data_IF_883522609239
#
_entry.id   IF_883522609239
#
_cell.length_a   1.000
_cell.length_b   1.000
_cell.length_c   1.000
_cell.angle_alpha   90.00
_cell.angle_beta   90.00
_cell.angle_gamma   90.00
#
_symmetry.space_group_name_H-M   'P 1'
#
loop_
_entity.id
_entity.type
_entity.pdbx_description
1 polymer ?
#
# COMPACT_ATOMS: atom_id res chain seq x y z
N UNK A 1 -3.16 28.92 2.29
CA UNK A 1 -3.55 27.64 3.60
C UNK A 1 -4.23 26.60 2.58
N UNK A 2 -4.22 25.34 3.08
CA UNK A 2 -4.57 24.13 2.56
C UNK A 2 -6.25 24.03 2.96
N UNK A 3 -6.93 24.34 1.92
CA UNK A 3 -8.70 24.63 2.96
C UNK A 3 -9.43 22.80 3.51
N UNK A 4 -8.82 21.58 3.21
CA UNK A 4 -8.52 20.70 4.02
C UNK A 4 -7.86 20.05 4.27
N UNK A 5 -7.04 20.58 5.20
CA UNK A 5 -6.27 20.53 6.39
C UNK A 5 -7.04 21.59 7.57
N UNK A 6 -7.56 22.96 7.22
CA UNK A 6 -8.34 23.75 7.79
C UNK A 6 -9.69 23.31 8.01
N UNK A 7 -10.72 22.34 7.59
CA UNK A 7 -11.69 21.68 7.82
C UNK A 7 -11.06 20.84 8.65
N UNK A 8 -10.49 19.77 8.68
CA UNK A 8 -9.93 18.46 9.51
C UNK A 8 -9.35 19.30 11.13
N UNK A 9 -8.68 20.41 11.25
CA UNK A 9 -8.42 20.98 12.48
C UNK A 9 -9.54 20.96 13.19
N UNK A 10 -10.77 21.46 13.03
CA UNK A 10 -12.24 21.36 13.93
C UNK A 10 -12.85 19.99 13.72
N UNK A 11 -12.34 18.93 13.59
CA UNK A 11 -13.00 17.62 13.41
C UNK A 11 -12.45 16.81 14.74
N UNK A 12 -13.21 16.11 15.51
CA UNK A 12 -13.06 15.54 16.60
C UNK A 12 -12.52 13.87 16.08
N UNK A 13 -11.17 13.45 16.45
CA UNK A 13 -10.75 11.96 16.33
C UNK A 13 -10.82 10.87 17.21
N UNK A 14 -11.04 9.54 16.58
CA UNK A 14 -10.42 8.53 17.92
C UNK A 14 -9.39 7.92 17.38
N UNK A 15 -8.22 7.85 17.55
CA UNK A 15 -7.11 6.87 17.09
C UNK A 15 -7.24 5.64 17.74
N UNK A 16 -7.18 4.89 17.09
CA UNK A 16 -7.07 3.19 17.50
C UNK A 16 -6.03 2.38 17.15
N UNK A 17 -4.81 1.99 17.90
CA UNK A 17 -3.96 1.25 17.49
C UNK A 17 -2.53 2.15 16.91
N UNK A 18 -1.85 2.19 18.43
CA UNK A 18 -0.82 2.86 18.49
C UNK A 18 0.71 2.64 18.26
N UNK A 19 0.90 1.86 17.06
CA UNK A 19 2.17 1.11 16.31
C UNK A 19 2.61 2.53 15.17
N UNK A 20 3.13 1.86 14.23
CA UNK A 20 4.24 2.78 13.25
C UNK A 20 2.65 3.75 12.93
N UNK A 21 1.58 3.11 12.51
CA UNK A 21 1.07 3.67 11.56
C UNK A 21 0.30 4.65 12.47
N UNK A 22 -0.13 4.52 13.79
CA UNK A 22 -0.67 5.46 14.62
C UNK A 22 0.19 6.52 15.10
N UNK A 23 1.22 6.39 15.50
CA UNK A 23 2.42 7.39 15.79
C UNK A 23 2.21 8.22 14.73
N UNK A 24 2.64 7.90 13.19
CA UNK A 24 2.33 8.99 12.07
C UNK A 24 1.50 10.03 11.93
N UNK A 25 0.45 9.17 12.45
CA UNK A 25 -1.25 10.04 12.30
C UNK A 25 -1.03 11.18 13.64
N UNK A 26 -0.30 10.51 14.76
CA UNK A 26 -0.49 11.50 15.85
C UNK A 26 1.05 12.87 15.36
N UNK A 27 2.27 12.40 15.31
CA UNK A 27 2.93 13.27 14.52
C UNK A 27 2.18 14.27 13.75
N UNK A 28 1.56 13.45 12.96
CA UNK A 28 0.81 14.78 11.94
C UNK A 28 0.03 15.47 12.46
N UNK A 29 -1.02 15.16 12.52
CA UNK A 29 -1.70 16.03 13.83
C UNK A 29 -0.82 16.93 14.93
N UNK A 30 0.20 16.28 15.74
CA UNK A 30 0.30 17.46 16.66
C UNK A 30 1.65 18.29 15.91
N UNK A 31 1.85 18.03 14.33
CA UNK A 31 2.86 19.42 13.69
C UNK A 31 2.04 19.97 13.06
N UNK A 32 0.89 19.48 12.86
CA UNK A 32 -0.12 20.57 11.92
C UNK A 32 -1.25 21.16 12.90
N UNK A 33 -0.95 21.09 14.18
CA UNK A 33 -1.81 21.92 15.61
C UNK A 33 -3.31 21.31 15.47
N UNK A 34 -3.46 19.86 15.34
CA UNK A 34 -5.18 19.02 15.36
C UNK A 34 -4.43 18.57 16.58
N UNK A 35 -5.76 19.37 17.40
CA UNK A 35 -5.36 19.02 19.08
C UNK A 35 -6.73 18.09 19.64
N UNK A 36 -7.78 17.70 18.89
CA UNK A 36 -8.84 16.98 19.07
C UNK A 36 -8.68 15.75 18.47
N UNK A 37 -7.99 14.84 19.68
CA UNK A 37 -8.48 13.48 19.51
C UNK A 37 -8.11 12.84 20.46
N UNK A 38 -8.70 11.71 20.65
CA UNK A 38 -8.42 10.64 21.76
C UNK A 38 -7.75 9.55 21.24
N UNK A 39 -6.54 8.85 22.63
CA UNK A 39 -6.13 7.58 21.85
C UNK A 39 -7.01 6.13 22.59
N UNK A 40 -6.41 5.53 21.88
CA UNK A 40 -6.28 3.51 22.89
C UNK A 40 -5.64 3.26 21.82
N UNK A 41 -4.98 1.57 22.72
CA UNK A 41 -4.51 0.46 22.32
C UNK A 41 -4.45 -0.46 23.07
N UNK A 42 -5.21 -1.91 22.64
CA UNK A 42 -5.69 -2.97 23.49
C UNK A 42 -4.57 -3.40 24.06
N UNK A 43 -3.21 -2.79 23.98
CA UNK A 43 -1.51 -3.46 24.59
C UNK A 43 -1.38 -2.04 25.53
N UNK A 44 -1.73 -2.40 26.85
CA UNK A 44 -1.49 -1.32 28.22
C UNK A 44 -0.21 -0.64 28.43
N UNK A 45 0.78 -1.71 27.85
CA UNK A 45 2.08 -1.35 27.85
C UNK A 45 2.80 0.28 26.79
N UNK A 46 1.66 0.02 25.93
CA UNK A 46 1.59 0.55 24.28
C UNK A 46 1.48 1.91 24.97
N UNK A 47 0.24 1.79 25.20
CA UNK A 47 -1.00 2.79 25.86
C UNK A 47 -0.22 3.81 26.66
N UNK A 48 0.03 3.20 27.67
CA UNK A 48 0.67 4.05 29.21
C UNK A 48 2.02 5.06 28.69
N UNK A 49 2.87 5.03 27.35
CA UNK A 49 3.51 5.81 26.90
C UNK A 49 2.90 6.81 26.29
N UNK A 50 1.65 7.05 25.70
CA UNK A 50 1.15 7.83 24.92
C UNK A 50 0.22 8.70 26.45
N UNK A 51 0.58 8.47 27.88
CA UNK A 51 -0.80 9.10 28.76
C UNK A 51 0.17 10.63 29.29
N UNK A 52 1.23 10.53 28.95
CA UNK A 52 2.00 12.20 29.74
C UNK A 52 1.10 13.26 28.85
N UNK A 53 1.57 14.37 29.32
CA UNK A 53 0.96 15.56 28.83
C UNK A 53 1.48 16.42 27.72
N UNK A 54 2.55 15.60 26.87
CA UNK A 54 3.58 15.92 25.68
C UNK A 54 2.07 15.69 24.73
N UNK A 55 1.06 14.88 24.75
CA UNK A 55 0.10 14.79 23.73
C UNK A 55 -0.75 15.62 24.12
N UNK A 56 -0.91 16.75 23.06
CA UNK A 56 -2.29 17.36 23.59
C UNK A 56 -4.12 16.95 22.73
N UNK A 57 -4.25 16.19 23.74
CA UNK A 57 -5.77 15.90 23.64
C UNK A 57 -7.15 15.84 24.06
N UNK A 58 -7.56 15.30 23.49
CA UNK A 58 -9.04 15.81 24.80
C UNK A 58 -8.92 15.36 26.14
N UNK A 59 -9.54 15.43 26.91
CA UNK A 59 -9.12 15.14 28.10
C UNK A 59 -10.22 13.76 28.62
N UNK A 60 -11.08 13.67 27.50
CA UNK A 60 -12.09 12.45 28.13
C UNK A 60 -11.65 11.09 27.25
N UNK A 61 -12.44 10.34 28.01
CA UNK A 61 -11.95 8.47 28.04
C UNK A 61 -12.26 8.46 26.05
N UNK A 62 -11.70 7.31 25.66
CA UNK A 62 -11.81 7.10 24.71
C UNK A 62 -13.12 6.54 24.49
N UNK A 63 -13.50 5.45 25.39
CA UNK A 63 -15.04 5.02 25.38
C UNK A 63 -16.12 6.00 25.25
N UNK A 64 -16.36 7.22 25.95
CA UNK A 64 -17.01 8.12 25.95
C UNK A 64 -17.16 8.95 25.06
N UNK A 65 -15.98 8.68 24.34
CA UNK A 65 -15.48 9.94 23.20
C UNK A 65 -16.06 9.41 21.80
N UNK A 66 -15.75 8.33 21.88
CA UNK A 66 -15.92 7.44 20.44
C UNK A 66 -17.42 7.53 19.97
N UNK A 67 -18.29 7.86 20.14
CA UNK A 67 -19.99 7.98 20.00
C UNK A 67 -19.61 9.76 19.20
N UNK A 68 -19.22 10.63 19.82
CA UNK A 68 -18.99 12.06 19.58
C UNK A 68 -18.25 12.43 18.71
N UNK A 69 -17.39 11.99 18.52
CA UNK A 69 -15.93 12.12 17.31
C UNK A 69 -16.41 11.97 15.71
N UNK A 70 -15.85 12.82 15.20
CA UNK A 70 -16.10 12.59 13.57
C UNK A 70 -15.91 11.37 12.84
N UNK A 71 -14.63 11.06 13.11
CA UNK A 71 -13.63 9.89 12.37
C UNK A 71 -13.03 8.95 13.62
N UNK A 72 -12.97 7.94 13.09
CA UNK A 72 -12.10 6.87 14.04
C UNK A 72 -10.77 6.22 13.24
N UNK A 73 -9.81 6.92 13.56
CA UNK A 73 -8.61 6.24 12.59
C UNK A 73 -8.68 4.88 12.98
N UNK A 74 -8.40 3.76 12.30
CA UNK A 74 -7.96 2.29 12.99
C UNK A 74 -6.70 1.87 12.43
N UNK A 75 -5.73 1.60 12.95
CA UNK A 75 -4.50 1.03 12.38
C UNK A 75 -4.50 -0.42 11.64
N UNK A 76 -3.92 -0.82 10.63
CA UNK A 76 -4.10 -1.73 9.98
C UNK A 76 -4.23 -3.53 10.48
N UNK A 77 -3.31 -3.16 11.98
CA UNK A 77 -3.36 -4.35 12.64
C UNK A 77 -4.42 -4.97 13.30
N UNK A 78 -5.15 -4.16 13.54
CA UNK A 78 -6.42 -4.06 14.18
C UNK A 78 -7.80 -4.53 13.37
N UNK A 79 -7.94 -5.89 13.78
CA UNK A 79 -9.07 -6.46 13.23
C UNK A 79 -10.53 -6.02 14.71
N UNK A 80 -11.36 -5.16 13.69
CA UNK A 80 -12.13 -4.77 14.59
C UNK A 80 -13.23 -5.98 14.93
N UNK A 81 -13.45 -7.15 14.38
CA UNK A 81 -14.08 -8.70 14.59
C UNK A 81 -13.72 -9.06 15.85
N UNK A 82 -12.49 -8.98 16.30
CA UNK A 82 -11.36 -9.72 17.10
C UNK A 82 -11.43 -8.62 18.26
N UNK A 83 -11.48 -7.54 18.49
CA UNK A 83 -11.35 -6.50 19.45
C UNK A 83 -12.59 -6.48 20.70
N UNK A 84 -12.12 -6.33 21.91
CA UNK A 84 -12.85 -5.91 23.02
C UNK A 84 -13.79 -4.85 22.90
N UNK A 85 -13.71 -3.70 21.88
CA UNK A 85 -14.11 -2.92 21.24
C UNK A 85 -15.36 -2.92 20.02
N UNK A 86 -15.31 -4.61 20.00
CA UNK A 86 -16.27 -4.58 18.92
C UNK A 86 -17.62 -4.43 18.86
N UNK A 87 -18.33 -4.22 20.12
CA UNK A 87 -19.94 -3.81 19.65
C UNK A 87 -19.74 -2.20 19.53
N UNK A 88 -18.68 -1.23 19.95
CA UNK A 88 -19.33 -0.07 19.87
C UNK A 88 -18.30 0.87 18.40
N UNK A 89 -17.35 0.11 18.06
CA UNK A 89 -17.28 -0.33 17.00
C UNK A 89 -18.00 -0.44 15.33
N UNK A 90 -18.47 -1.34 15.60
CA UNK A 90 -19.58 -1.71 14.84
C UNK A 90 -20.91 -0.90 14.74
N UNK A 91 -20.88 -0.10 16.02
CA UNK A 91 -22.34 0.95 15.69
C UNK A 91 -21.59 1.77 15.49
N UNK A 92 -20.52 2.26 15.46
CA UNK A 92 -19.88 3.71 14.68
C UNK A 92 -18.85 3.37 13.28
N UNK A 93 -19.24 2.28 12.70
CA UNK A 93 -18.58 1.76 11.18
C UNK A 93 -18.69 2.55 10.47
N UNK A 94 -19.37 3.45 10.22
CA UNK A 94 -19.55 4.65 9.37
C UNK A 94 -18.36 5.98 9.76
N UNK A 95 -18.11 5.92 10.91
CA UNK A 95 -16.72 7.14 10.96
C UNK A 95 -15.45 5.97 11.03
N UNK A 96 -15.52 4.85 10.72
CA UNK A 96 -14.11 4.33 10.32
C UNK A 96 -13.74 4.29 9.51
N UNK A 97 -11.89 5.14 9.79
CA UNK A 97 -11.27 5.42 8.32
C UNK A 97 -9.59 4.72 8.69
N UNK A 98 -8.73 4.61 7.70
CA UNK A 98 -7.66 4.59 7.65
C UNK A 98 -6.71 5.83 7.35
N UNK A 99 -5.35 5.36 7.51
CA UNK A 99 -4.12 6.46 7.71
C UNK A 99 -4.19 6.85 6.19
N UNK A 100 -4.63 6.07 4.66
CA UNK A 100 -4.97 6.28 3.43
C UNK A 100 -5.91 7.06 3.55
N UNK A 101 -7.07 7.25 3.98
CA UNK A 101 -8.50 7.86 3.83
C UNK A 101 -7.52 9.46 4.33
N UNK A 102 -6.76 9.24 5.31
CA UNK A 102 -6.69 10.72 6.01
C UNK A 102 -5.50 11.47 4.96
N UNK A 103 -4.95 10.49 4.36
CA UNK A 103 -4.02 11.05 3.40
C UNK A 103 -4.89 12.05 2.13
N UNK A 104 -5.71 11.00 1.41
CA UNK A 104 -6.65 11.78 0.36
C UNK A 104 -7.32 13.07 0.86
N UNK A 105 -7.85 13.02 2.21
CA UNK A 105 -8.78 14.12 2.36
C UNK A 105 -7.86 15.39 2.90
N UNK A 106 -6.67 15.09 3.64
CA UNK A 106 -5.62 16.07 3.62
C UNK A 106 -4.87 16.51 2.36
N UNK A 107 -4.61 15.82 0.83
CA UNK A 107 -4.38 15.99 0.19
C UNK A 107 -4.75 15.74 -1.08
N UNK A 108 -5.88 16.15 -1.25
CA UNK A 108 -6.61 15.52 -2.77
C UNK A 108 -6.26 16.08 -3.87
N UNK A 109 -5.08 17.15 -3.93
CA UNK A 109 -5.07 17.38 -5.01
C UNK A 109 -3.17 16.49 -5.65
N UNK A 110 -2.59 15.46 -4.89
CA UNK A 110 -1.54 15.10 -5.20
C UNK A 110 -2.09 13.60 -5.92
N UNK A 111 -1.34 13.84 -7.24
CA UNK A 111 -1.81 12.35 -8.11
C UNK A 111 -0.74 11.09 -7.43
N UNK A 112 -1.94 10.02 -7.41
CA UNK A 112 -1.15 8.91 -6.91
C UNK A 112 -1.43 7.84 -7.79
N UNK A 113 -0.18 6.44 -7.93
CA UNK A 113 -0.37 5.33 -8.06
C UNK A 113 -0.38 4.30 -6.61
N UNK A 114 -1.73 3.28 -6.63
CA UNK A 114 -2.23 2.60 -5.72
C UNK A 114 -1.55 1.42 -6.21
N UNK A 115 -0.76 0.34 -5.37
CA UNK A 115 -0.48 -0.95 -6.05
C UNK A 115 -0.97 -1.80 -4.49
N UNK A 116 -1.90 -3.06 -4.76
CA UNK A 116 -2.04 -3.91 -4.10
C UNK A 116 -1.96 -5.03 -4.83
N UNK A 117 -2.26 -6.33 -4.18
CA UNK A 117 -2.22 -8.26 -4.63
C UNK A 117 -1.80 -8.29 -3.21
N UNK A 118 -1.72 -9.76 -3.84
CA UNK A 118 -1.18 -10.99 -2.85
C UNK A 118 0.33 -10.99 -2.42
N UNK A 119 1.16 -11.00 -3.79
CA UNK A 119 2.55 -10.94 -4.21
C UNK A 119 2.86 -9.52 -4.71
N UNK A 120 3.88 -9.23 -4.61
CA UNK A 120 4.82 -8.69 -5.80
C UNK A 120 4.47 -7.10 -5.68
N UNK A 121 3.90 -6.49 -4.69
CA UNK A 121 3.57 -5.27 -4.28
C UNK A 121 4.60 -4.04 -3.88
N UNK A 122 5.66 -4.52 -2.94
CA UNK A 122 6.95 -4.10 -2.82
C UNK A 122 7.56 -4.50 -4.08
N UNK A 123 7.69 -5.25 -3.96
CA UNK A 123 9.00 -4.89 -5.68
C UNK A 123 8.27 -4.39 -6.59
N UNK A 124 6.74 -4.52 -7.38
CA UNK A 124 6.20 -3.03 -7.86
C UNK A 124 6.35 -1.80 -7.62
N UNK A 125 6.09 -1.18 -6.62
CA UNK A 125 5.98 -0.29 -6.29
C UNK A 125 7.57 0.18 -6.22
N UNK A 126 8.68 -0.55 -6.19
CA UNK A 126 9.99 -0.32 -5.85
C UNK A 126 10.43 -0.18 -7.34
N UNK A 127 10.46 -0.85 -8.32
CA UNK A 127 10.28 -0.57 -9.75
C UNK A 127 10.01 0.88 -10.30
N UNK A 128 8.45 1.02 -10.24
CA UNK A 128 7.52 2.05 -10.47
C UNK A 128 8.38 3.61 -9.75
N UNK A 129 8.85 3.45 -8.45
CA UNK A 129 9.53 4.16 -7.92
C UNK A 129 10.90 4.83 -8.58
N UNK A 130 11.67 3.66 -8.92
CA UNK A 130 12.75 3.69 -9.86
C UNK A 130 12.93 4.03 -11.34
N UNK A 131 11.59 3.53 -12.14
CA UNK A 131 11.48 4.08 -13.39
C UNK A 131 11.16 5.30 -13.26
N UNK A 132 10.10 6.26 -12.38
CA UNK A 132 9.67 7.46 -12.68
C UNK A 132 11.03 8.57 -12.08
N UNK A 133 11.60 8.18 -11.01
CA UNK A 133 12.79 8.70 -10.66
C UNK A 133 13.52 9.35 -11.91
N UNK A 134 14.29 8.26 -12.74
CA UNK A 134 15.07 8.17 -13.84
C UNK A 134 14.41 8.60 -14.90
N UNK A 135 12.95 8.69 -15.29
CA UNK A 135 12.47 9.62 -16.14
C UNK A 135 12.36 10.76 -16.01
N UNK A 136 12.72 11.50 -14.71
CA UNK A 136 12.59 13.17 -14.05
C UNK A 136 11.53 13.53 -13.58
N UNK A 137 10.57 12.25 -12.90
CA UNK A 137 9.35 12.53 -12.15
C UNK A 137 9.83 12.71 -10.96
N UNK A 138 9.03 13.62 -9.98
CA UNK A 138 9.41 13.82 -9.09
C UNK A 138 8.27 12.73 -7.78
N UNK A 139 8.86 11.77 -7.41
CA UNK A 139 7.80 10.60 -7.12
C UNK A 139 8.40 10.75 -5.24
N UNK A 140 7.45 9.99 -4.37
CA UNK A 140 7.78 9.74 -2.94
C UNK A 140 7.00 8.19 -2.87
N UNK A 141 7.18 7.38 -2.31
CA UNK A 141 7.32 5.79 -2.36
C UNK A 141 6.70 6.10 -0.36
N UNK A 142 5.19 5.55 -0.26
CA UNK A 142 5.22 4.90 1.27
C UNK A 142 3.95 4.20 1.22
N UNK A 143 3.16 4.07 2.11
CA UNK A 143 1.74 3.19 3.29
C UNK A 143 2.28 1.79 3.77
N UNK A 144 2.24 0.57 2.94
CA UNK A 144 2.45 -0.55 3.55
C UNK A 144 4.64 -0.89 3.37
N UNK A 145 4.79 0.25 2.85
CA UNK A 145 6.27 -0.24 2.52
C UNK A 145 6.89 0.92 2.63
N UNK A 146 8.39 0.83 3.28
CA UNK A 146 8.97 2.13 3.83
C UNK A 146 8.14 2.89 4.80
N UNK A 147 7.93 4.24 4.46
CA UNK A 147 7.55 5.23 5.76
C UNK A 147 5.88 4.84 5.53
N UNK A 148 5.16 5.59 6.23
CA UNK A 148 3.87 5.24 6.35
C UNK A 148 3.79 6.68 6.03
N UNK A 149 2.10 6.71 5.01
CA UNK A 149 1.69 7.70 4.05
C UNK A 149 1.97 9.11 4.45
N UNK A 150 1.48 9.34 5.68
CA UNK A 150 1.74 11.09 6.45
C UNK A 150 2.67 11.18 6.87
N UNK A 151 3.60 10.50 6.69
CA UNK A 151 5.32 11.23 6.93
C UNK A 151 5.94 11.48 5.96
N UNK A 152 5.42 11.15 4.40
CA UNK A 152 6.08 11.66 3.09
C UNK A 152 5.98 13.33 2.77
N UNK A 153 7.07 13.54 2.71
CA UNK A 153 7.03 15.33 2.79
C UNK A 153 6.68 15.44 1.68
N UNK A 154 5.90 15.39 0.73
CA UNK A 154 5.23 15.77 -0.62
C UNK A 154 4.97 16.65 -1.24
N UNK A 155 5.65 17.67 -2.27
CA UNK A 155 5.35 18.78 -2.74
C UNK A 155 4.00 18.89 -3.38
N UNK A 156 3.34 19.97 -3.91
CA UNK A 156 2.10 19.42 -5.29
C UNK A 156 2.01 18.83 -6.29
N UNK A 157 2.95 19.03 -7.13
CA UNK A 157 3.46 17.97 -8.37
C UNK A 157 4.22 16.99 -7.92
N UNK A 158 4.19 16.37 -7.28
CA UNK A 158 4.87 15.08 -6.93
C UNK A 158 3.74 13.73 -7.21
N UNK A 159 4.69 12.60 -7.79
CA UNK A 159 3.21 11.54 -7.90
C UNK A 159 3.54 10.48 -6.51
N UNK A 160 2.74 10.09 -6.13
CA UNK A 160 2.54 9.46 -4.83
C UNK A 160 2.68 8.13 -5.26
N UNK A 161 3.61 6.87 -5.12
CA UNK A 161 3.49 5.90 -5.67
C UNK A 161 2.91 4.90 -3.79
N UNK A 162 2.39 4.34 -3.99
CA UNK A 162 1.16 3.59 -2.43
C UNK A 162 0.93 2.24 -2.43
N UNK A 163 1.83 1.91 -1.78
CA UNK A 163 1.35 0.40 -1.46
C UNK A 163 0.29 0.20 -0.36
N UNK A 164 -0.94 -0.56 -1.18
CA UNK A 164 -1.35 -1.07 0.42
C UNK A 164 -1.74 -2.08 0.04
N UNK A 165 -1.91 -2.53 1.50
CA UNK A 165 -2.13 -3.55 2.14
C UNK A 165 -3.51 -4.08 1.96
N UNK A 166 -4.47 -5.44 2.27
CA UNK A 166 -5.81 -5.64 2.36
C UNK A 166 -6.58 -5.09 3.75
N UNK A 167 -5.93 -4.73 4.75
CA UNK A 167 -6.24 -4.43 5.74
C UNK A 167 -6.26 -3.10 5.86
N UNK A 168 -5.61 -2.50 5.36
CA UNK A 168 -6.00 -0.61 5.56
C UNK A 168 -6.98 -0.90 4.31
N UNK A 169 -7.39 -1.11 3.27
CA UNK A 169 -8.14 -1.18 2.46
C UNK A 169 -9.81 -1.53 2.86
N UNK A 170 -9.56 -2.77 3.64
CA UNK A 170 -10.82 -3.21 4.42
C UNK A 170 -11.88 -2.28 5.24
N UNK A 171 -11.04 -1.21 5.52
CA UNK A 171 -12.00 -0.30 6.50
C UNK A 171 -11.54 1.53 5.68
N UNK A 172 -10.62 1.13 4.63
CA UNK A 172 -10.70 2.66 3.87
C UNK A 172 -11.86 2.56 2.96
N UNK A 173 -12.59 4.30 2.83
CA UNK A 173 -13.65 4.68 2.41
C UNK A 173 -13.24 6.00 1.03
N UNK A 174 -12.12 6.78 1.79
CA UNK A 174 -11.67 7.57 0.50
C UNK A 174 -10.66 7.93 -0.54
N UNK A 175 -9.91 6.53 -0.55
CA UNK A 175 -9.08 6.15 -1.52
C UNK A 175 -9.10 5.98 -2.93
N UNK A 176 -9.02 7.53 -3.42
CA UNK A 176 -9.06 7.51 -4.76
C UNK A 176 -7.98 7.95 -6.09
N UNK A 177 -6.92 6.62 -6.17
CA UNK A 177 -5.46 6.92 -6.86
C UNK A 177 -6.19 7.20 -8.38
N UNK A 178 -5.31 7.97 -9.04
CA UNK A 178 -5.42 8.11 -10.15
C UNK A 178 -5.26 6.91 -11.50
N UNK A 179 -4.17 5.91 -10.80
CA UNK A 179 -3.26 4.76 -10.95
C UNK A 179 -3.44 3.63 -10.08
N UNK A 180 -4.78 3.19 -9.83
CA UNK A 180 -4.64 1.91 -9.29
C UNK A 180 -4.60 0.28 -10.33
N UNK A 181 -4.03 -0.38 -9.53
CA UNK A 181 -3.15 -1.58 -9.80
C UNK A 181 -3.70 -2.89 -9.01
N UNK A 182 -4.27 -3.91 -9.15
CA UNK A 182 -4.23 -5.32 -8.80
C UNK A 182 -3.54 -6.02 -9.25
N UNK A 183 -2.24 -6.36 -8.58
CA UNK A 183 -1.71 -7.47 -9.36
C UNK A 183 -1.84 -8.84 -9.67
N UNK A 184 -1.79 -9.90 -8.38
CA UNK A 184 -3.01 -10.92 -8.59
C UNK A 184 -3.69 -10.89 -6.88
N UNK A 185 -4.39 -12.32 -7.06
CA UNK A 185 -5.15 -12.65 -5.71
C UNK A 185 -5.65 -13.70 -5.99
N UNK A 186 -4.54 -14.34 -4.94
CA UNK A 186 -4.54 -15.85 -4.39
C UNK A 186 -4.94 -15.74 -2.49
N UNK A 187 -5.24 -17.10 -2.26
CA UNK A 187 -5.93 -17.18 -1.18
C UNK A 187 -4.87 -16.67 0.03
N UNK A 188 -5.09 -15.69 0.88
CA UNK A 188 -4.73 -15.41 1.90
C UNK A 188 -5.39 -14.70 2.87
N UNK A 189 -4.87 -14.35 4.34
CA UNK A 189 -5.22 -13.34 5.36
C UNK A 189 -7.38 -14.23 5.05
N UNK A 190 -7.43 -14.95 5.10
CA UNK A 190 -8.38 -15.29 5.52
C UNK A 190 -9.30 -15.45 7.09
N UNK A 191 -8.07 -15.44 7.76
CA UNK A 191 -7.89 -15.33 9.03
C UNK A 191 -9.24 -14.04 9.66
N UNK A 192 -8.40 -13.40 9.11
CA UNK A 192 -8.89 -11.93 9.33
C UNK A 192 -9.77 -11.00 8.95
N UNK A 193 -9.96 -11.69 7.37
CA UNK A 193 -11.09 -11.09 6.36
C UNK A 193 -12.30 -11.90 6.98
N UNK A 194 -12.01 -13.59 7.25
CA UNK A 194 -13.28 -14.19 7.20
C UNK A 194 -14.38 -14.71 6.14
N UNK A 195 -13.19 -14.60 5.11
CA UNK A 195 -13.94 -15.21 3.82
C UNK A 195 -12.97 -14.69 2.61
N UNK A 196 -12.65 -15.49 1.10
CA UNK A 196 -11.84 -14.62 0.37
C UNK A 196 -12.54 -13.86 -0.39
N UNK A 197 -13.71 -13.90 -0.86
CA UNK A 197 -14.70 -12.72 -1.33
C UNK A 197 -14.43 -11.49 -0.42
N UNK A 198 -14.45 -11.43 1.32
CA UNK A 198 -14.38 -10.09 1.78
C UNK A 198 -12.47 -9.13 1.23
N UNK A 199 -12.31 -10.23 1.29
CA UNK A 199 -10.31 -10.24 0.51
C UNK A 199 -10.33 -9.83 -0.53
N UNK A 200 -11.09 -10.19 -1.45
CA UNK A 200 -10.99 -9.30 -2.91
C UNK A 200 -11.93 -8.54 -2.47
N UNK A 201 -12.75 -8.09 -1.86
CA UNK A 201 -13.97 -6.76 -1.57
C UNK A 201 -12.94 -5.63 -1.46
N UNK A 202 -12.10 -5.88 -0.08
CA UNK A 202 -11.05 -4.90 0.31
C UNK A 202 -10.28 -4.75 -0.79
N UNK A 203 -9.58 -5.16 -1.59
CA UNK A 203 -8.53 -4.61 -2.70
C UNK A 203 -9.29 -4.05 -4.32
N UNK A 204 -10.57 -4.42 -4.31
CA UNK A 204 -11.36 -3.80 -4.71
C UNK A 204 -11.74 -2.20 -4.78
N UNK A 205 -11.73 -2.22 -3.03
CA UNK A 205 -11.81 -0.10 -3.11
C UNK A 205 -11.17 0.45 -3.78
N UNK A 206 -9.90 0.47 -3.62
CA UNK A 206 -9.14 1.05 -4.92
C UNK A 206 -9.16 1.68 -6.33
N UNK A 207 -10.58 0.89 -6.56
CA UNK A 207 -11.68 1.07 -8.08
C UNK A 207 -12.91 2.07 -7.46
N UNK A 208 -13.43 2.02 -6.42
CA UNK A 208 -14.43 2.48 -5.71
C UNK A 208 -15.07 4.11 -6.36
N UNK A 209 -13.50 4.98 -5.76
CA UNK A 209 -13.89 6.56 -6.19
C UNK A 209 -13.10 6.96 -6.94
N UNK A 210 -12.25 5.77 -8.24
CA UNK A 210 -12.06 6.11 -9.65
C UNK A 210 -12.82 6.97 -10.28
N UNK A 211 -12.69 7.88 -11.22
CA UNK A 211 -13.66 8.69 -12.13
C UNK A 211 -12.82 8.53 -13.54
N UNK A 212 -13.63 8.67 -14.26
CA UNK A 212 -13.49 8.17 -15.84
C UNK A 212 -11.97 8.71 -16.72
N UNK A 213 -11.33 9.84 -15.95
CA UNK A 213 -10.05 9.87 -16.34
C UNK A 213 -8.83 9.12 -15.53
N UNK A 214 -9.56 8.49 -14.14
CA UNK A 214 -8.59 7.68 -13.59
C UNK A 214 -8.48 6.05 -14.39
N UNK A 215 -7.06 5.06 -14.26
CA UNK A 215 -6.88 3.95 -15.07
C UNK A 215 -6.83 3.29 -13.70
N UNK A 216 -7.67 1.87 -14.10
CA UNK A 216 -7.66 0.72 -13.26
C UNK A 216 -6.59 -0.56 -14.51
N UNK A 217 -5.97 -1.45 -13.32
CA UNK A 217 -4.64 -2.20 -14.38
C UNK A 217 -5.03 -3.62 -13.80
N UNK A 218 -5.40 -4.39 -14.00
CA UNK A 218 -5.55 -6.32 -14.04
C UNK A 218 -5.26 -6.61 -14.62
N UNK A 219 -4.87 -8.21 -14.71
CA UNK A 219 -4.33 -9.24 -15.65
C UNK A 219 -4.70 -10.52 -15.64
N UNK A 220 -6.26 -10.50 -14.83
CA UNK A 220 -7.14 -11.76 -15.00
C UNK A 220 -8.01 -11.74 -15.50
N UNK A 221 -8.38 -13.01 -16.48
CA UNK A 221 -10.25 -12.71 -16.60
C UNK A 221 -11.21 -12.90 -15.62
N UNK A 222 -10.62 -13.41 -14.68
CA UNK A 222 -11.70 -13.24 -13.20
C UNK A 222 -11.63 -11.83 -12.84
N UNK A 223 -10.57 -11.15 -12.26
CA UNK A 223 -10.20 -9.68 -12.14
C UNK A 223 -11.27 -8.96 -13.18
N UNK A 224 -11.20 -9.12 -14.32
CA UNK A 224 -11.85 -8.51 -14.93
C UNK A 224 -13.35 -8.76 -15.60
N UNK A 225 -14.06 -9.98 -15.02
CA UNK A 225 -15.37 -10.37 -14.86
C UNK A 225 -15.80 -9.41 -13.92
N UNK A 226 -15.28 -9.37 -12.67
CA UNK A 226 -15.92 -8.55 -11.58
C UNK A 226 -15.79 -7.04 -11.87
N UNK A 227 -14.25 -7.27 -12.09
CA UNK A 227 -14.42 -5.38 -12.21
C UNK A 227 -15.34 -4.70 -13.25
N UNK A 228 -15.83 -5.37 -14.06
CA UNK A 228 -16.75 -5.29 -15.29
C UNK A 228 -18.42 -5.48 -14.67
N UNK A 229 -18.56 -6.30 -13.86
CA UNK A 229 -19.92 -6.68 -12.89
C UNK A 229 -19.94 -5.08 -12.01
N UNK A 230 -19.48 -4.70 -11.40
CA UNK A 230 -19.17 -3.73 -10.57
C UNK A 230 -19.55 -2.40 -11.23
N UNK A 231 -19.33 -2.07 -12.55
CA UNK A 231 -19.46 -1.00 -13.22
C UNK A 231 -18.29 0.11 -13.23
N UNK A 232 -17.57 -0.19 -12.51
CA UNK A 232 -16.55 1.10 -11.76
C UNK A 232 -16.07 2.32 -13.10
N UNK A 233 -16.26 3.26 -12.61
CA UNK A 233 -15.98 4.15 -13.79
C UNK A 233 -14.74 4.51 -14.40
N UNK A 234 -13.48 4.38 -13.94
CA UNK A 234 -12.24 3.86 -14.22
C UNK A 234 -12.18 3.60 -15.62
N UNK A 235 -10.90 3.94 -16.87
CA UNK A 235 -10.52 3.18 -17.77
C UNK A 235 -9.96 2.12 -17.59
N UNK A 236 -10.71 0.96 -17.54
CA UNK A 236 -9.51 -0.14 -17.52
C UNK A 236 -8.65 -0.51 -18.66
N UNK A 237 -7.48 -0.69 -18.20
CA UNK A 237 -6.11 -1.36 -18.74
C UNK A 237 -5.96 -2.92 -18.72
N UNK A 238 -6.08 -3.68 -19.16
CA UNK A 238 -5.89 -5.29 -19.26
C UNK A 238 -4.71 -5.66 -19.09
N UNK A 239 -3.74 -5.77 -18.29
CA UNK A 239 -2.03 -6.04 -18.29
C UNK A 239 -2.09 -7.47 -18.46
N UNK A 240 -1.48 -7.32 -20.38
CA UNK A 240 -1.48 -8.86 -21.16
C UNK A 240 0.56 -8.74 -20.79
N UNK A 241 0.42 -10.22 -20.52
CA UNK A 241 1.92 -10.63 -20.34
C UNK A 241 2.78 -10.43 -21.59
N UNK A 242 2.35 -10.39 -22.81
CA UNK A 242 2.82 -10.49 -24.12
C UNK A 242 3.39 -9.08 -24.18
N UNK A 243 2.59 -8.08 -23.76
CA UNK A 243 3.15 -6.95 -24.13
C UNK A 243 4.62 -6.60 -23.46
N UNK A 244 4.89 -7.05 -22.47
CA UNK A 244 6.38 -7.21 -21.49
C UNK A 244 7.33 -8.24 -22.57
N UNK A 245 6.75 -9.07 -23.00
CA UNK A 245 7.81 -10.44 -23.41
C UNK A 245 8.55 -9.95 -24.50
N UNK A 246 7.85 -8.57 -25.47
CA UNK A 246 8.01 -7.87 -26.65
C UNK A 246 9.75 -7.21 -26.55
N UNK A 247 9.50 -7.09 -25.25
CA UNK A 247 11.02 -5.66 -25.15
C UNK A 247 11.70 -6.71 -23.82
N UNK A 248 11.53 -8.10 -23.18
CA UNK A 248 12.04 -8.54 -21.67
C UNK A 248 13.64 -8.77 -22.60
N UNK A 249 13.42 -8.75 -23.67
CA UNK A 249 14.68 -9.59 -23.88
C UNK A 249 15.95 -8.06 -23.97
N UNK A 250 15.61 -7.39 -24.34
CA UNK A 250 16.51 -5.74 -24.30
C UNK A 250 16.79 -5.20 -23.41
N UNK A 251 16.09 -5.94 -22.20
CA UNK A 251 16.20 -5.53 -20.34
C UNK A 251 17.21 -5.92 -20.46
N UNK A 252 18.96 -5.26 -19.83
CA UNK A 252 19.64 -6.24 -19.11
C UNK A 252 19.84 -6.09 -17.55
N UNK A 253 18.94 -6.65 -17.47
CA UNK A 253 18.91 -6.77 -15.64
C UNK A 253 18.51 -8.26 -15.40
N UNK A 254 19.15 -9.46 -14.59
CA UNK A 254 19.17 -10.13 -14.70
C UNK A 254 17.70 -10.97 -13.07
N UNK A 255 17.98 -9.63 -12.21
CA UNK A 255 16.86 -9.29 -11.31
C UNK A 255 15.20 -9.15 -11.61
N UNK A 256 14.91 -8.13 -12.71
CA UNK A 256 13.80 -8.18 -13.38
C UNK A 256 13.47 -8.98 -14.61
N UNK A 257 14.16 -8.99 -15.09
CA UNK A 257 14.09 -10.77 -16.00
C UNK A 257 13.83 -12.31 -14.95
N UNK A 258 13.82 -12.28 -14.32
CA UNK A 258 13.71 -13.35 -13.45
C UNK A 258 11.45 -13.49 -13.66
N UNK A 259 11.65 -14.88 -13.82
CA UNK A 259 9.90 -15.20 -13.96
C UNK A 259 9.04 -14.75 -12.91
N UNK A 260 9.67 -14.90 -11.83
CA UNK A 260 8.80 -14.25 -10.35
C UNK A 260 8.56 -12.56 -10.48
N UNK A 261 9.61 -11.82 -11.36
CA UNK A 261 9.16 -10.35 -11.81
C UNK A 261 8.58 -10.28 -13.03
N UNK A 262 8.42 -11.27 -13.63
CA UNK A 262 7.54 -10.77 -15.11
C UNK A 262 6.27 -10.26 -15.11
N UNK A 263 5.49 -10.55 -13.80
CA UNK A 263 3.77 -10.47 -13.37
C UNK A 263 4.25 -8.95 -13.30
N UNK A 264 4.95 -8.33 -12.15
CA UNK A 264 5.34 -7.13 -11.83
C UNK A 264 5.58 -6.29 -13.02
N UNK A 265 6.89 -6.28 -13.37
CA UNK A 265 6.84 -5.91 -14.73
C UNK A 265 6.33 -5.96 -15.89
N UNK A 266 4.85 -6.56 -16.76
CA UNK A 266 4.05 -6.27 -17.07
C UNK A 266 3.43 -5.18 -16.67
N UNK A 267 2.88 -5.22 -15.39
CA UNK A 267 2.33 -4.16 -14.90
C UNK A 267 3.28 -2.54 -14.67
N UNK A 268 4.71 -2.61 -14.53
CA UNK A 268 4.96 -1.53 -14.72
C UNK A 268 5.30 -0.82 -16.09
N UNK A 269 5.27 -1.88 -17.50
CA UNK A 269 5.44 -1.72 -18.54
C UNK A 269 3.99 -0.70 -18.72
N UNK A 270 3.12 -1.74 -18.75
CA UNK A 270 2.08 -0.92 -18.43
C UNK A 270 1.32 0.43 -18.35
N UNK A 271 1.67 0.84 -17.11
CA UNK A 271 1.52 2.10 -16.32
C UNK A 271 2.92 3.21 -16.51
N UNK A 272 4.00 2.36 -17.42
CA UNK A 272 4.48 3.76 -17.99
C UNK A 272 4.21 3.97 -19.56
N UNK A 273 3.61 3.07 -20.53
CA UNK A 273 2.99 3.26 -22.03
C UNK A 273 2.01 4.60 -21.28
N UNK A 274 1.29 4.39 -20.30
CA UNK A 274 0.15 5.42 -19.99
C UNK A 274 0.67 6.85 -19.54
N UNK A 275 2.02 7.20 -18.73
CA UNK A 275 2.46 8.22 -18.58
C UNK A 275 3.61 8.55 -19.29
N UNK A 276 2.92 8.21 -20.38
CA UNK A 276 4.45 8.25 -22.19
C UNK A 276 4.98 8.44 -21.89
N UNK A 277 5.74 7.14 -20.84
CA UNK A 277 7.98 7.28 -20.67
C UNK A 277 7.83 6.16 -21.91
N UNK A 278 8.85 6.46 -23.24
CA UNK A 278 9.22 5.88 -24.40
C UNK A 278 9.87 5.07 -24.18
N UNK A 279 10.21 3.40 -24.84
CA UNK A 279 10.11 2.18 -24.60
C UNK A 279 11.94 2.67 -24.54
N UNK A 280 12.98 3.33 -25.34
CA UNK A 280 14.29 3.61 -25.09
C UNK A 280 14.75 3.74 -23.83
N UNK A 281 14.11 5.08 -22.60
CA UNK A 281 14.17 5.18 -21.54
C UNK A 281 13.57 4.61 -20.72
N UNK A 282 12.32 3.93 -20.76
CA UNK A 282 12.09 2.83 -20.17
C UNK A 282 13.03 1.98 -19.61
N UNK A 283 14.04 0.90 -20.54
CA UNK A 283 14.54 -0.01 -20.84
C UNK A 283 15.60 0.23 -20.16
N UNK A 284 16.39 1.80 -20.17
CA UNK A 284 17.95 2.32 -20.05
C UNK A 284 17.65 2.53 -18.34
N UNK A 285 16.31 2.94 -17.76
CA UNK A 285 16.16 3.68 -16.18
C UNK A 285 16.18 1.69 -15.50
N UNK A 286 15.82 0.82 -16.43
CA UNK A 286 16.03 -1.03 -15.48
C UNK A 286 17.22 -1.33 -15.36
N UNK A 287 18.62 -0.96 -15.96
CA UNK A 287 19.55 -1.59 -16.36
C UNK A 287 20.35 -1.28 -14.51
N UNK A 288 19.82 -0.16 -14.29
CA UNK A 288 20.82 0.23 -12.52
C UNK A 288 19.54 0.34 -11.34
N UNK A 289 18.46 -0.79 -11.79
CA UNK A 289 17.56 -1.05 -10.42
C UNK A 289 18.53 -2.67 -9.84
N UNK A 290 18.58 -2.42 -8.25
CA UNK A 290 19.39 -3.89 -7.56
C UNK A 290 19.16 -4.20 -7.34
N UNK A 291 17.15 -4.58 -7.53
CA UNK A 291 16.20 -5.32 -6.73
C UNK A 291 16.20 -4.22 -5.35
N UNK A 292 15.32 -5.44 -4.19
CA UNK A 292 14.92 -4.98 -3.29
C UNK A 292 15.76 -6.10 -1.67
N UNK A 293 16.20 -5.21 -0.68
CA UNK A 293 16.58 -6.10 0.22
C UNK A 293 15.91 -6.81 0.87
N UNK A 294 16.45 -8.13 1.17
CA UNK A 294 15.61 -9.05 1.71
C UNK A 294 14.52 -9.98 1.03
N UNK A 295 14.94 -9.33 -0.35
CA UNK A 295 14.18 -10.22 -1.51
C UNK A 295 14.67 -10.65 -2.52
N UNK A 296 15.40 -12.36 -2.40
CA UNK A 296 16.04 -12.61 -3.54
C UNK A 296 17.54 -12.07 -3.40
N UNK A 297 17.50 -11.21 -2.72
CA UNK A 297 19.16 -10.59 -2.40
C UNK A 297 20.06 -11.66 -2.19
N UNK A 298 21.13 -11.13 -3.56
CA UNK A 298 22.31 -11.73 -3.53
C UNK A 298 22.94 -11.04 -3.11
N UNK A 299 23.53 -11.73 -1.84
CA UNK A 299 24.28 -10.38 -0.68
C UNK A 299 26.15 -10.95 -1.01
N UNK A 300 26.40 -12.39 -1.00
CA UNK A 300 27.65 -12.65 -1.21
C UNK A 300 27.69 -13.90 -2.10
N UNK A 301 28.61 -13.87 -3.15
CA UNK A 301 29.65 -15.06 -4.13
C UNK A 301 30.53 -15.35 -3.51
N UNK A 302 31.22 -16.47 -3.33
CA UNK A 302 32.26 -17.11 -3.45
C UNK A 302 32.56 -18.15 -3.76
N UNK A 303 33.73 -18.84 -3.92
CA UNK A 303 34.07 -19.96 -4.44
C UNK A 303 32.39 -20.57 -5.55
N UNK A 304 32.31 -19.92 -6.29
CA UNK A 304 30.83 -20.39 -7.14
C UNK A 304 29.29 -20.93 -5.93
N UNK A 305 30.01 -20.56 -4.79
CA UNK A 305 28.32 -20.16 -3.75
C UNK A 305 28.20 -19.13 -4.11
N UNK A 306 26.34 -19.19 -3.83
CA UNK A 306 25.52 -17.48 -3.88
C UNK A 306 24.84 -17.76 -2.97
N UNK A 307 25.26 -16.66 -1.91
CA UNK A 307 24.03 -16.42 -0.72
C UNK A 307 22.93 -15.38 -1.46
N UNK A 308 21.82 -15.80 -0.89
CA UNK A 308 20.80 -15.16 -1.24
C UNK A 308 19.86 -14.90 0.17
N UNK A 309 19.47 -13.87 0.36
CA UNK A 309 18.73 -13.68 1.51
C UNK A 309 16.76 -13.05 1.02
N UNK A 310 16.49 -13.56 1.40
CA UNK A 310 14.67 -13.97 0.97
C UNK A 310 14.29 -13.78 2.27
N UNK A 311 14.42 -13.27 3.27
CA UNK A 311 14.15 -13.14 4.67
C UNK A 311 12.53 -12.72 4.95
N UNK A 312 12.43 -11.75 3.78
CA UNK A 312 11.02 -11.10 3.79
C UNK A 312 9.43 -12.26 2.86
N UNK A 313 10.47 -13.10 2.31
CA UNK A 313 9.07 -14.22 2.32
C UNK A 313 8.66 -15.03 3.58
N UNK A 314 7.87 -14.70 3.62
CA UNK A 314 7.06 -15.38 4.95
C UNK A 314 6.49 -16.88 4.59
N UNK A 315 6.14 -16.75 3.91
CA UNK A 315 5.45 -18.01 3.58
C UNK A 315 6.12 -18.80 2.03
N UNK A 316 6.37 -20.38 2.20
CA UNK A 316 6.54 -21.49 1.15
C UNK A 316 6.45 -21.00 -0.56
N UNK A 317 5.31 -20.44 -0.58
CA UNK A 317 5.00 -20.02 -2.00
C UNK A 317 5.38 -18.73 -2.49
N UNK A 318 6.39 -17.76 -1.42
CA UNK A 318 6.70 -17.07 -1.95
C UNK A 318 8.34 -17.43 -1.84
N UNK A 319 8.86 -18.07 -1.48
CA UNK A 319 10.52 -18.71 -1.38
C UNK A 319 10.65 -19.99 -2.26
N UNK A 320 9.19 -20.22 -2.83
CA UNK A 320 9.24 -21.39 -3.94
C UNK A 320 10.36 -21.56 -5.53
N UNK A 321 9.74 -19.63 -5.64
CA UNK A 321 10.32 -19.51 -6.54
C UNK A 321 11.94 -19.44 -6.86
N UNK A 322 12.73 -18.97 -5.69
CA UNK A 322 14.06 -19.31 -5.28
C UNK A 322 14.45 -20.48 -5.07
N UNK A 323 13.39 -21.52 -4.51
CA UNK A 323 13.76 -22.71 -4.14
C UNK A 323 13.93 -23.82 -5.83
N UNK A 324 13.53 -23.03 -7.18
CA UNK A 324 13.35 -23.82 -8.11
C UNK A 324 14.16 -23.48 -9.04
N UNK A 325 14.53 -22.38 -9.23
CA UNK A 325 16.19 -21.94 -9.72
C UNK A 325 17.16 -22.11 -9.43
N UNK A 326 17.89 -22.40 -8.46
CA UNK A 326 18.86 -23.01 -7.85
C UNK A 326 18.98 -24.59 -7.50
N UNK A 327 20.05 -24.74 -8.01
CA UNK A 327 20.28 -26.19 -7.83
C UNK A 327 21.45 -26.35 -6.35
N UNK A 328 21.08 -27.28 -5.64
CA UNK A 328 22.24 -27.70 -4.74
C UNK A 328 22.24 -26.55 -3.30
N UNK A 329 21.13 -26.59 -3.37
CA UNK A 329 20.52 -25.63 -2.13
C UNK A 329 20.55 -26.15 -0.61
N UNK A 330 20.64 -24.95 0.17
CA UNK A 330 21.24 -25.00 1.65
C UNK A 330 20.16 -23.65 1.97
N UNK A 331 19.06 -24.47 2.34
CA UNK A 331 18.01 -23.47 2.85
C UNK A 331 17.85 -23.46 4.38
N UNK A 332 17.99 -22.12 4.86
CA UNK A 332 18.00 -21.60 6.54
C UNK A 332 16.14 -20.99 6.50
N UNK A 333 15.67 -21.74 7.39
CA UNK A 333 14.37 -21.08 7.88
C UNK A 333 13.98 -20.48 9.44
#
# INVERSE_FOLDING_TARGET
MNKSLNYLRHKNFAIYGLGVTGRSVIRYFDKNGMKNYVLWDDNKKVFKRFLGSKYRRMKSDFLESINFVDYIIVSPGININKTKLKKVLFKNKHKIITDLDLFYLLKPYLKSIVVTGTNGKSTTCKIIEHVLKKNHFKVNIGGNIGSPILNLNSKKNSLIVIEASSFQLAYSKFVKPDYALILNITKDHQDWHGSMNKYIESKFKIFSLQKKNNFAFINSKKLLKRFKKNKYASKLKFVAAEDYKKIKNKIENNYLNSESNQENMSFVYALSKILKIKEKPFIKSLKSFKGLNHRHEIFYKKNNKIFVNDSKATRFEASKFALKNNKNILWIV
#
